data_IF_345301921435
#
_entry.id   IF_345301921435
#
_cell.length_a   1.000
_cell.length_b   1.000
_cell.length_c   1.000
_cell.angle_alpha   90.00
_cell.angle_beta   90.00
_cell.angle_gamma   90.00
#
_symmetry.space_group_name_H-M   'P 1'
#
loop_
_entity.id
_entity.type
_entity.pdbx_description
1 polymer ?
#
# COMPACT_ATOMS: atom_id res chain seq x y z
N UNK A 1 3.98 -3.11 2.07
CA UNK A 1 3.00 -2.97 2.33
C UNK A 1 1.81 -2.71 1.07
N UNK A 2 0.59 -3.15 0.61
CA UNK A 2 0.10 -3.42 -0.05
C UNK A 2 -1.29 -2.15 0.29
N UNK A 3 -1.09 -0.80 -0.48
CA UNK A 3 -2.22 0.20 -0.22
C UNK A 3 -3.50 -0.22 -1.60
N UNK A 4 -4.36 -0.38 -1.25
CA UNK A 4 -5.38 -0.41 -1.90
C UNK A 4 -5.38 1.35 -3.09
N UNK A 5 -5.78 1.16 -4.08
CA UNK A 5 -5.77 2.66 -4.77
C UNK A 5 -7.33 3.47 -4.15
N UNK A 6 -7.97 3.21 -3.65
CA UNK A 6 -8.85 3.74 -2.69
C UNK A 6 -8.16 4.59 -1.68
N UNK A 7 -7.27 4.51 -1.27
CA UNK A 7 -6.27 4.95 -0.19
C UNK A 7 -5.64 6.18 -0.69
N UNK A 8 -5.13 7.47 -0.36
CA UNK A 8 -4.21 7.87 -0.20
C UNK A 8 -2.49 7.21 0.12
N UNK A 9 -1.77 7.33 -1.05
CA UNK A 9 -0.52 6.71 -0.24
C UNK A 9 0.30 7.88 0.85
N UNK A 10 0.47 9.36 0.59
CA UNK A 10 0.63 10.08 1.28
C UNK A 10 -0.48 10.38 2.59
N UNK A 11 -1.49 9.98 2.84
CA UNK A 11 -2.10 9.75 3.99
C UNK A 11 -2.10 8.67 4.45
N UNK A 12 -1.71 7.83 4.02
CA UNK A 12 -1.05 6.16 4.54
C UNK A 12 0.30 6.83 5.25
N UNK A 13 1.33 7.22 4.78
CA UNK A 13 2.29 7.52 4.98
C UNK A 13 2.36 8.29 6.80
N UNK A 14 1.33 9.04 6.41
CA UNK A 14 1.02 10.38 7.44
C UNK A 14 1.13 9.65 8.68
N UNK A 15 -0.22 8.56 8.48
CA UNK A 15 -0.71 8.18 9.45
C UNK A 15 -0.24 6.86 10.36
N UNK A 16 0.74 6.21 9.01
CA UNK A 16 1.84 5.08 9.84
C UNK A 16 2.99 6.08 10.53
N UNK A 17 3.87 7.27 10.26
CA UNK A 17 4.19 7.72 10.64
C UNK A 17 3.49 8.75 12.15
N UNK A 18 2.66 8.97 12.19
CA UNK A 18 2.13 9.08 13.57
C UNK A 18 1.60 7.90 14.46
N UNK A 19 1.98 7.26 14.32
CA UNK A 19 1.58 6.06 15.08
C UNK A 19 0.18 5.28 15.48
N UNK A 20 -1.08 6.37 14.31
CA UNK A 20 -1.94 5.93 14.30
C UNK A 20 -2.53 4.76 14.05
N UNK A 21 -2.27 3.34 15.16
CA UNK A 21 -2.96 2.31 14.98
C UNK A 21 -4.23 2.36 14.56
N UNK A 22 -5.52 2.81 15.38
CA UNK A 22 -6.88 2.78 15.18
C UNK A 22 -7.12 2.73 13.09
N UNK A 23 -6.87 3.55 12.63
CA UNK A 23 -6.65 3.97 11.26
C UNK A 23 -6.25 2.53 10.10
N UNK A 24 -5.03 2.12 10.61
CA UNK A 24 -4.50 1.04 10.03
C UNK A 24 -5.39 -0.11 10.66
N UNK A 25 -6.35 -0.50 12.13
CA UNK A 25 -6.86 -1.51 12.04
C UNK A 25 -8.52 -1.58 11.12
N UNK A 26 -8.95 -0.02 10.94
CA UNK A 26 -9.86 0.46 10.41
C UNK A 26 -10.01 -0.51 8.66
N UNK A 27 -8.80 -0.17 8.35
CA UNK A 27 -8.06 -0.21 7.03
C UNK A 27 -7.79 -1.85 6.74
N UNK A 28 -7.15 -2.40 7.80
CA UNK A 28 -7.38 -4.01 7.48
C UNK A 28 -8.78 -4.45 7.49
N UNK A 29 -9.51 -3.98 8.24
CA UNK A 29 -10.94 -4.62 8.37
C UNK A 29 -11.55 -4.37 6.98
N UNK A 30 -11.41 -2.93 6.62
CA UNK A 30 -12.07 -2.87 5.15
C UNK A 30 -11.16 -3.42 4.11
N UNK A 31 -10.13 -4.19 3.95
CA UNK A 31 -9.21 -5.19 3.11
C UNK A 31 -8.83 -3.51 2.31
N UNK A 32 -8.17 -2.59 2.43
CA UNK A 32 -7.49 -1.67 1.89
C UNK A 32 -5.98 -1.60 2.12
N UNK A 33 -5.67 -2.36 3.44
CA UNK A 33 -4.30 -2.73 3.41
C UNK A 33 -4.08 -3.74 3.93
N UNK A 34 -2.84 -4.32 2.87
CA UNK A 34 -2.66 -5.41 3.24
C UNK A 34 -1.01 -6.10 2.78
N UNK A 35 -0.99 -7.21 3.32
CA UNK A 35 0.54 -7.94 3.04
C UNK A 35 1.15 -8.02 1.54
N UNK A 36 1.67 -7.47 0.99
CA UNK A 36 2.61 -7.80 -0.22
C UNK A 36 2.68 -9.65 -0.12
N UNK A 37 2.22 -10.75 -0.94
CA UNK A 37 2.81 -12.21 -1.03
C UNK A 37 3.63 -12.16 -1.68
N UNK A 38 4.47 -13.21 -2.13
CA UNK A 38 5.42 -13.75 -2.80
C UNK A 38 4.84 -13.60 -4.46
N UNK A 39 3.52 -14.74 -4.40
CA UNK A 39 2.93 -14.37 -5.63
C UNK A 39 2.61 -13.04 -6.72
N UNK A 40 2.18 -12.13 -5.76
CA UNK A 40 2.19 -10.83 -6.00
C UNK A 40 3.07 -10.14 -6.34
N UNK A 41 4.13 -10.09 -5.54
CA UNK A 41 5.65 -9.38 -5.98
C UNK A 41 5.63 -10.58 -7.14
N UNK A 42 6.05 -11.79 -7.29
CA UNK A 42 6.80 -12.29 -8.51
C UNK A 42 5.53 -11.40 -10.18
N UNK A 43 4.28 -11.58 -9.75
CA UNK A 43 3.44 -10.88 -10.69
C UNK A 43 3.83 -9.62 -11.00
N UNK A 44 4.55 -8.54 -10.35
CA UNK A 44 5.04 -7.70 -10.37
C UNK A 44 5.89 -7.44 -11.44
N UNK A 45 6.94 -8.03 -11.11
CA UNK A 45 7.99 -8.87 -11.63
C UNK A 45 8.03 -8.91 -13.35
N UNK A 46 7.24 -9.88 -13.27
CA UNK A 46 6.76 -10.62 -14.41
C UNK A 46 6.08 -9.51 -15.57
N UNK A 47 5.36 -8.95 -15.00
CA UNK A 47 4.17 -8.14 -15.64
C UNK A 47 5.04 -6.58 -15.92
N UNK A 48 6.53 -6.19 -15.69
CA UNK A 48 7.33 -4.98 -15.64
C UNK A 48 6.12 -4.16 -15.13
N UNK A 49 5.36 -4.21 -13.87
CA UNK A 49 4.34 -3.30 -13.52
C UNK A 49 5.41 -1.85 -12.59
N UNK A 50 4.55 -0.85 -13.11
CA UNK A 50 5.22 0.49 -12.90
C UNK A 50 3.82 0.31 -11.51
N UNK A 51 4.36 0.73 -10.23
CA UNK A 51 3.72 0.88 -8.98
C UNK A 51 4.89 2.48 -8.47
N UNK A 52 3.70 2.85 -7.79
CA UNK A 52 3.62 3.81 -6.64
C UNK A 52 4.25 3.51 -5.48
N UNK A 53 5.47 4.25 -4.74
CA UNK A 53 6.10 3.49 -3.39
C UNK A 53 6.59 4.29 -2.79
N UNK A 54 6.26 4.40 -1.58
CA UNK A 54 6.34 5.32 -0.39
C UNK A 54 7.40 4.87 0.83
N UNK A 55 8.52 5.22 1.18
CA UNK A 55 8.93 4.83 2.31
C UNK A 55 8.74 5.58 3.71
N UNK A 56 8.42 5.05 4.40
CA UNK A 56 7.65 4.59 5.68
C UNK A 56 8.76 4.18 6.75
N UNK A 57 9.78 4.48 7.54
CA UNK A 57 10.34 4.05 8.41
C UNK A 57 9.57 3.35 9.38
N UNK A 58 9.63 1.91 9.78
CA UNK A 58 10.51 0.90 9.02
C UNK A 58 9.83 0.39 7.28
N UNK A 59 8.86 0.54 7.41
CA UNK A 59 7.84 0.11 6.16
C UNK A 59 8.07 0.75 4.69
N UNK A 60 7.41 0.13 3.36
CA UNK A 60 7.66 0.29 2.51
C UNK A 60 6.10 0.28 1.87
N UNK A 61 5.67 1.19 1.86
CA UNK A 61 3.99 1.24 1.04
C UNK A 61 4.21 1.06 -0.30
N UNK A 62 3.06 0.30 -1.24
CA UNK A 62 3.21 0.35 -2.48
C UNK A 62 2.04 0.45 -3.30
N UNK A 63 1.57 1.00 -3.96
CA UNK A 63 -0.03 0.74 -4.53
C UNK A 63 0.20 0.74 -5.84
N UNK A 64 -0.61 0.20 -6.17
CA UNK A 64 -0.84 0.04 -8.55
C UNK A 64 -1.70 1.51 -8.81
N UNK A 65 -0.88 1.87 -9.50
CA UNK A 65 -1.28 3.33 -10.07
C UNK A 65 -2.35 2.91 -10.97
N UNK A 66 -3.48 3.96 -10.16
CA UNK A 66 -4.77 4.48 -10.71
C UNK A 66 -4.56 4.17 -12.34
N UNK A 67 -5.36 3.19 -13.30
CA UNK A 67 -5.63 3.20 -14.46
C UNK A 67 -6.45 4.66 -14.47
N UNK A 68 -6.65 5.18 -14.75
CA UNK A 68 -7.30 6.76 -15.07
C UNK A 68 -8.26 5.65 -16.21
N UNK A 69 -9.05 5.68 -16.08
CA UNK A 69 -10.36 5.51 -17.15
C UNK A 69 -11.17 6.62 -18.05
#
# INVERSE_FOLDING_TARGET
MKVSDELDLIEVAVQLSEDNARQFEQWLEQEKLDGVNDEQAALWLQEDRVLWAVVADPWVLVQERKCAA
#
